data_IF_792495586234
#
_entry.id   IF_792495586234
#
_cell.length_a   1.000
_cell.length_b   1.000
_cell.length_c   1.000
_cell.angle_alpha   90.00
_cell.angle_beta   90.00
_cell.angle_gamma   90.00
#
_symmetry.space_group_name_H-M   'P 1'
#
loop_
_entity.id
_entity.type
_entity.pdbx_description
1 polymer ?
#
# COMPACT_ATOMS: atom_id res chain seq x y z
N UNK A 1 -5.71 -14.97 -24.02
CA UNK A 1 -5.00 -15.29 -23.38
C UNK A 1 -4.99 -15.89 -22.01
N UNK A 2 -4.91 -16.39 -21.47
CA UNK A 2 -5.05 -16.98 -20.22
C UNK A 2 -3.69 -16.54 -19.30
N UNK A 3 -3.88 -15.96 -18.36
CA UNK A 3 -2.81 -15.80 -17.01
C UNK A 3 -2.28 -17.06 -17.29
N UNK A 4 -0.71 -16.92 -17.13
CA UNK A 4 -0.17 -18.49 -16.29
C UNK A 4 -0.36 -18.59 -14.94
N UNK A 5 -1.22 -19.71 -14.88
CA UNK A 5 -1.80 -20.11 -13.50
C UNK A 5 -0.35 -20.37 -12.26
N UNK A 6 -0.52 -19.61 -11.49
CA UNK A 6 0.36 -19.46 -10.56
C UNK A 6 1.40 -18.80 -9.78
N UNK A 7 1.31 -17.43 -10.40
CA UNK A 7 1.98 -16.18 -9.64
C UNK A 7 1.53 -15.86 -8.29
N UNK A 8 2.16 -15.44 -7.46
CA UNK A 8 1.23 -14.59 -6.24
C UNK A 8 0.22 -13.93 -6.59
N UNK A 9 -1.19 -13.93 -6.12
CA UNK A 9 -2.40 -13.13 -6.33
C UNK A 9 -1.79 -11.59 -5.54
N UNK A 10 -0.77 -11.77 -5.08
CA UNK A 10 -1.27 -10.27 -3.73
C UNK A 10 1.03 -10.14 -3.82
N UNK A 11 1.13 -8.76 -3.72
CA UNK A 11 2.59 -8.02 -4.18
C UNK A 11 3.03 -8.57 -2.70
N UNK A 12 4.21 -8.73 -2.29
CA UNK A 12 4.98 -9.13 -1.43
C UNK A 12 5.64 -7.04 -0.09
N UNK A 13 4.61 -7.32 0.88
CA UNK A 13 4.64 -6.25 1.20
C UNK A 13 5.92 -6.21 2.35
N UNK A 14 7.05 -6.97 2.44
CA UNK A 14 8.03 -7.12 3.35
C UNK A 14 8.89 -5.79 2.86
N UNK A 15 9.44 -4.90 3.01
CA UNK A 15 10.18 -3.20 3.14
C UNK A 15 8.77 -2.04 2.43
N UNK A 16 7.39 -2.70 2.20
CA UNK A 16 6.61 -1.68 1.85
C UNK A 16 6.54 -0.17 1.83
N UNK A 17 7.27 -0.14 3.17
CA UNK A 17 7.66 1.10 3.84
C UNK A 17 8.54 2.32 3.07
N UNK A 18 9.68 1.23 2.55
CA UNK A 18 10.73 1.81 1.94
C UNK A 18 10.68 1.91 0.25
N UNK A 19 9.55 1.40 0.11
CA UNK A 19 8.96 1.40 -1.84
C UNK A 19 8.76 2.90 -2.23
N UNK A 20 9.20 3.16 -3.90
CA UNK A 20 9.25 3.86 -4.69
C UNK A 20 7.31 4.53 -4.46
N UNK A 21 6.37 3.56 -4.16
CA UNK A 21 4.98 4.20 -3.99
C UNK A 21 4.57 3.00 -3.64
N UNK A 22 3.04 3.49 -3.38
CA UNK A 22 2.16 2.62 -2.90
C UNK A 22 0.66 2.09 -4.13
N UNK A 23 1.07 1.30 -4.13
CA UNK A 23 -0.35 0.48 -5.15
C UNK A 23 -0.14 0.82 -6.40
N UNK A 24 1.20 1.03 -6.92
CA UNK A 24 2.06 1.32 -7.77
C UNK A 24 2.09 2.64 -8.42
N UNK A 25 1.21 3.76 -7.91
CA UNK A 25 0.49 4.68 -8.16
C UNK A 25 0.59 5.85 -7.52
N UNK A 26 0.39 5.77 -6.27
CA UNK A 26 0.66 6.75 -4.99
C UNK A 26 2.33 6.51 -4.99
N UNK A 27 2.90 8.06 -5.00
CA UNK A 27 4.23 8.12 -5.21
C UNK A 27 4.59 8.68 -3.63
N UNK A 28 5.72 8.21 -3.26
CA UNK A 28 6.45 8.36 -2.05
C UNK A 28 7.08 9.30 -1.83
N UNK A 29 6.52 10.33 -0.91
CA UNK A 29 8.12 11.39 -1.04
C UNK A 29 9.48 10.76 -0.51
N UNK A 30 10.71 10.91 -1.61
CA UNK A 30 11.61 10.10 -0.71
C UNK A 30 13.16 11.28 -0.97
N UNK A 31 14.06 11.18 -0.92
CA UNK A 31 15.09 11.62 -1.24
C UNK A 31 15.42 12.00 -2.52
N UNK A 32 15.53 13.02 -2.71
CA UNK A 32 15.68 14.01 -4.33
C UNK A 32 14.44 13.61 -5.28
N UNK A 33 13.23 13.56 -4.46
CA UNK A 33 11.91 13.72 -4.77
C UNK A 33 10.99 14.26 -4.48
N UNK A 34 10.85 15.89 -5.50
CA UNK A 34 10.15 16.77 -4.64
C UNK A 34 8.51 16.37 -5.11
N UNK A 35 8.22 15.76 -5.08
CA UNK A 35 7.06 15.09 -6.16
C UNK A 35 6.62 13.61 -5.07
N UNK A 36 5.28 13.92 -4.34
CA UNK A 36 5.44 12.78 -3.59
C UNK A 36 4.39 12.96 -2.02
N UNK A 37 3.94 12.18 -1.77
CA UNK A 37 3.47 12.19 0.11
C UNK A 37 3.78 11.26 1.03
N UNK A 38 4.15 11.72 2.09
CA UNK A 38 3.98 10.71 3.45
C UNK A 38 3.95 9.49 2.79
N UNK A 39 4.82 8.15 3.31
CA UNK A 39 4.27 6.93 2.79
C UNK A 39 3.37 6.66 3.53
N UNK A 40 2.69 7.00 4.66
CA UNK A 40 1.84 6.91 5.76
C UNK A 40 0.57 7.16 5.45
N UNK A 41 0.82 8.76 4.51
CA UNK A 41 -0.38 9.45 4.12
C UNK A 41 -1.22 8.62 2.99
N UNK A 42 -0.19 8.15 1.70
CA UNK A 42 -0.14 7.24 0.78
C UNK A 42 -1.19 5.44 1.52
N UNK A 43 -0.74 5.29 2.60
CA UNK A 43 -0.77 4.10 3.01
C UNK A 43 -2.31 4.19 3.61
N UNK A 44 -2.53 5.32 4.17
CA UNK A 44 -3.95 5.50 4.44
C UNK A 44 -4.37 5.55 3.47
N UNK A 45 -4.37 6.61 2.73
CA UNK A 45 -5.40 7.02 1.54
C UNK A 45 -5.45 5.21 0.86
N UNK A 46 -4.77 4.54 0.03
CA UNK A 46 -4.87 3.52 0.23
C UNK A 46 -5.50 2.39 0.53
N UNK A 47 -5.53 2.38 2.05
CA UNK A 47 -6.00 1.03 2.55
C UNK A 47 -7.76 1.77 3.18
N UNK A 48 -8.05 2.56 3.38
CA UNK A 48 -9.61 3.34 3.43
C UNK A 48 -10.28 2.94 2.53
N UNK A 49 -9.57 3.37 1.14
CA UNK A 49 -10.45 3.05 0.05
C UNK A 49 -10.35 2.88 -1.48
N UNK A 50 -9.34 1.06 -1.50
CA UNK A 50 -8.93 0.67 -2.74
C UNK A 50 -9.41 0.93 -4.28
N UNK A 51 -10.36 0.59 -4.04
CA UNK A 51 -11.83 1.13 -4.89
C UNK A 51 -11.40 2.40 -5.96
N UNK A 52 -11.61 3.14 -4.90
CA UNK A 52 -11.34 4.81 -5.38
C UNK A 52 -9.93 4.92 -6.12
N UNK A 53 -8.90 4.58 -5.62
CA UNK A 53 -7.49 5.12 -5.21
C UNK A 53 -7.25 4.12 -7.04
N UNK A 54 -7.40 3.11 -7.07
CA UNK A 54 -7.36 2.42 -7.92
C UNK A 54 -8.69 1.31 -8.84
N UNK A 55 -9.32 1.90 -9.67
CA UNK A 55 -10.31 1.39 -9.93
C UNK A 55 -10.46 -0.26 -10.70
N UNK A 56 -11.15 -1.25 -10.12
CA UNK A 56 -10.98 -2.54 -10.94
C UNK A 56 -9.80 -3.13 -10.73
N UNK A 57 -8.84 -2.64 -9.28
CA UNK A 57 -7.76 -3.86 -8.22
C UNK A 57 -8.89 -4.72 -7.80
N UNK A 58 -8.20 -6.15 -7.34
CA UNK A 58 -9.07 -7.18 -6.34
C UNK A 58 -8.45 -7.18 -4.94
N UNK A 59 -7.53 -5.92 -4.80
CA UNK A 59 -7.47 -5.83 -3.55
C UNK A 59 -9.57 -5.72 -2.52
N UNK A 60 -9.38 -6.61 -1.37
CA UNK A 60 -10.89 -5.96 -0.87
C UNK A 60 -10.80 -4.72 -0.32
N UNK A 61 -11.76 -4.40 0.53
CA UNK A 61 -11.78 -2.79 0.85
C UNK A 61 -11.74 -3.41 2.81
N UNK A 62 -10.81 -3.00 3.53
CA UNK A 62 -10.76 -3.55 4.85
C UNK A 62 -12.08 -3.45 5.31
N UNK A 63 -12.07 -2.34 4.84
CA UNK A 63 -14.02 -2.17 5.99
C UNK A 63 -14.90 -2.94 5.51
N UNK A 64 -15.45 -3.59 4.63
CA UNK A 64 -15.55 -4.84 3.91
C UNK A 64 -15.23 -6.12 4.95
N UNK A 65 -14.26 -6.14 5.09
CA UNK A 65 -13.41 -7.32 6.47
C UNK A 65 -13.73 -7.29 7.44
N UNK A 66 -14.48 -6.35 8.19
CA UNK A 66 -15.19 -5.76 9.21
C UNK A 66 -13.73 -4.82 10.53
N UNK A 67 -12.14 -4.41 9.68
CA UNK A 67 -12.32 -3.30 10.38
C UNK A 67 -12.65 -1.85 10.73
N UNK A 68 -12.19 -1.12 12.18
CA UNK A 68 -12.07 -0.12 11.91
C UNK A 68 -11.57 0.85 11.26
N UNK A 69 -11.90 2.15 11.80
CA UNK A 69 -10.96 3.26 10.92
C UNK A 69 -9.72 3.44 11.91
N UNK A 70 -9.45 3.20 12.99
CA UNK A 70 -9.11 3.33 13.44
C UNK A 70 -7.79 2.00 13.63
N UNK A 71 -7.79 0.68 13.30
CA UNK A 71 -7.49 -0.59 13.00
C UNK A 71 -6.56 -0.45 11.41
N UNK A 72 -7.70 0.07 10.76
CA UNK A 72 -6.80 0.41 9.24
C UNK A 72 -5.78 1.79 9.63
N UNK A 73 -5.95 2.60 9.95
CA UNK A 73 -4.85 3.52 10.40
C UNK A 73 -3.15 3.22 11.01
N UNK A 74 -3.61 2.10 12.20
CA UNK A 74 -2.63 1.16 12.69
C UNK A 74 -2.18 0.49 11.74
N UNK A 75 -2.67 -0.43 11.43
CA UNK A 75 -2.25 -0.77 10.23
C UNK A 75 -1.17 -0.47 9.20
N UNK A 76 -1.80 0.95 8.04
CA UNK A 76 -1.34 1.51 7.66
C UNK A 76 0.36 2.12 8.51
N UNK A 77 -0.23 2.93 9.50
CA UNK A 77 1.17 3.28 10.42
C UNK A 77 2.45 1.88 9.90
N UNK A 78 2.21 1.21 10.77
CA UNK A 78 2.70 -0.32 10.94
C UNK A 78 3.50 -0.76 9.47
N UNK A 79 2.67 -0.48 8.14
CA UNK A 79 3.57 -0.79 7.11
C UNK A 79 3.88 0.32 6.27
N UNK A 80 3.77 1.33 7.09
CA UNK A 80 4.25 2.74 6.51
C UNK A 80 5.97 2.64 6.80
N UNK A 81 6.19 2.27 8.22
CA UNK A 81 7.11 1.35 8.97
C UNK A 81 7.82 0.30 8.74
N UNK A 82 7.22 0.08 7.92
CA UNK A 82 7.96 -1.13 7.59
C UNK A 82 8.91 -1.30 6.55
N UNK A 83 9.95 -0.80 6.92
CA UNK A 83 11.41 -0.40 5.84
C UNK A 83 12.54 -1.77 6.37
N UNK A 84 13.37 -2.40 5.20
CA UNK A 84 14.48 -3.12 5.20
C UNK A 84 15.36 -2.57 5.68
N UNK A 85 16.22 -2.52 6.90
CA UNK A 85 17.36 -2.06 7.49
C UNK A 85 18.46 -2.99 6.83
N UNK A 86 19.57 -2.32 5.93
CA UNK A 86 20.30 -3.66 5.60
C UNK A 86 21.74 -3.52 5.95
N UNK A 87 22.28 -3.62 6.95
CA UNK A 87 23.60 -3.74 7.97
C UNK A 87 24.93 -4.09 6.40
#
# INVERSE_FOLDING_TARGET
MKAPAGGPVAPNLTGIGGKQSVAGILLNQGEGQEDGNPVLDNMKEWLHDPQSVKPGNTMPNPKDLGLTDEEIDGIAEYLANYKLDYE
#
